data_IF_207175194070
#
_entry.id   IF_207175194070
#
_cell.length_a   1.000
_cell.length_b   1.000
_cell.length_c   1.000
_cell.angle_alpha   90.00
_cell.angle_beta   90.00
_cell.angle_gamma   90.00
#
_symmetry.space_group_name_H-M   'P 1'
#
loop_
_entity.id
_entity.type
_entity.pdbx_description
1 polymer ?
#
# COMPACT_ATOMS: atom_id res chain seq x y z
N UNK A 1 -27.54 47.97 -1.41
CA UNK A 1 -28.56 46.87 -1.87
C UNK A 1 -28.94 46.14 -1.33
N UNK A 2 -30.18 46.05 -0.90
CA UNK A 2 -31.02 45.49 0.34
C UNK A 2 -30.77 43.61 -0.19
N UNK A 3 -30.47 42.40 0.70
CA UNK A 3 -31.02 41.72 0.63
C UNK A 3 -31.73 40.61 1.64
N UNK A 4 -32.68 39.94 1.14
CA UNK A 4 -33.98 39.79 1.62
C UNK A 4 -33.51 38.47 2.87
N UNK A 5 -33.63 38.30 3.58
CA UNK A 5 -34.02 37.13 4.44
C UNK A 5 -35.21 35.95 4.21
N UNK A 6 -35.09 35.29 3.93
CA UNK A 6 -36.04 34.12 3.72
C UNK A 6 -36.32 32.94 4.66
N UNK A 7 -37.27 33.01 5.64
CA UNK A 7 -37.41 31.79 6.78
C UNK A 7 -38.35 31.27 6.18
N UNK A 8 -38.39 29.64 6.25
CA UNK A 8 -39.14 28.94 5.72
C UNK A 8 -39.34 28.05 7.15
N UNK A 9 -40.72 27.92 7.12
CA UNK A 9 -41.26 26.99 8.59
C UNK A 9 -41.81 25.39 7.98
N UNK A 10 -41.72 24.78 9.31
CA UNK A 10 -42.48 23.33 9.47
C UNK A 10 -43.35 23.13 8.67
N UNK A 11 -43.39 21.67 9.03
CA UNK A 11 -44.83 20.55 9.42
C UNK A 11 -44.28 19.46 9.86
N UNK A 12 -45.10 19.26 10.70
CA UNK A 12 -45.50 18.28 11.76
C UNK A 12 -46.64 17.31 11.13
N UNK A 13 -46.17 15.81 11.28
CA UNK A 13 -47.12 15.16 11.18
C UNK A 13 -47.29 14.36 12.62
N UNK A 14 -48.42 14.18 13.20
CA UNK A 14 -49.45 13.41 13.37
C UNK A 14 -50.34 12.47 13.40
N UNK A 15 -50.09 11.15 13.67
CA UNK A 15 -51.05 10.53 13.55
C UNK A 15 -51.29 9.71 14.99
N UNK A 16 -52.47 9.72 15.83
CA UNK A 16 -53.02 8.98 16.84
C UNK A 16 -53.76 7.99 16.52
N UNK A 17 -54.23 6.72 17.44
CA UNK A 17 -55.35 6.11 17.91
C UNK A 17 -55.17 4.67 17.27
N UNK A 18 -55.30 4.35 18.62
CA UNK A 18 -56.60 3.35 19.02
C UNK A 18 -56.69 2.21 18.42
N UNK A 19 -57.23 0.58 18.84
CA UNK A 19 -56.67 -0.30 19.55
C UNK A 19 -56.87 -1.70 19.48
N UNK A 20 -56.48 -2.59 20.07
CA UNK A 20 -57.23 -3.79 20.46
C UNK A 20 -56.80 -4.26 21.62
N UNK A 21 -57.20 -4.47 22.67
CA UNK A 21 -57.02 -5.90 24.36
C UNK A 21 -57.08 -6.35 24.22
N UNK A 22 -56.70 -7.72 24.11
CA UNK A 22 -56.81 -9.32 24.40
C UNK A 22 -55.77 -10.05 24.84
N UNK A 23 -56.37 -10.27 26.07
CA UNK A 23 -55.76 -10.86 27.55
C UNK A 23 -55.64 -11.78 26.69
N UNK A 24 -54.13 -12.69 27.18
CA UNK A 24 -53.28 -13.96 27.31
C UNK A 24 -52.92 -13.99 28.47
N UNK A 25 -52.87 -15.24 28.95
CA UNK A 25 -52.14 -15.52 30.26
C UNK A 25 -50.48 -15.96 30.11
N UNK A 26 -49.38 -16.03 31.19
CA UNK A 26 -48.64 -16.66 30.65
C UNK A 26 -47.89 -17.86 31.34
N UNK A 27 -48.18 -18.33 29.46
CA UNK A 27 -47.62 -20.09 29.40
C UNK A 27 -45.89 -20.05 29.63
N UNK A 28 -46.06 -20.92 30.95
CA UNK A 28 -44.11 -21.41 31.30
C UNK A 28 -44.03 -22.54 30.29
N UNK A 29 -43.36 -22.18 29.37
CA UNK A 29 -42.32 -22.90 28.31
C UNK A 29 -40.89 -22.57 29.28
N UNK A 30 -40.83 -24.24 29.04
CA UNK A 30 -39.05 -24.42 29.64
C UNK A 30 -38.28 -24.56 28.51
N UNK A 31 -37.57 -23.60 27.90
CA UNK A 31 -36.52 -23.76 27.06
C UNK A 31 -35.28 -24.23 27.00
N UNK A 32 -35.93 -25.96 26.90
CA UNK A 32 -34.17 -26.23 26.73
C UNK A 32 -33.04 -26.11 26.00
N UNK A 33 -31.88 -25.73 26.45
CA UNK A 33 -31.19 -25.17 26.09
C UNK A 33 -30.52 -26.42 24.58
N UNK A 34 -29.75 -25.60 23.51
CA UNK A 34 -29.44 -26.30 22.45
C UNK A 34 -28.37 -27.04 23.18
N UNK A 35 -28.21 -28.12 23.14
CA UNK A 35 -26.34 -28.56 23.12
C UNK A 35 -25.76 -28.52 22.23
N UNK A 36 -24.78 -27.62 22.81
CA UNK A 36 -23.46 -27.24 21.61
C UNK A 36 -22.72 -28.74 21.35
N UNK A 37 -23.06 -28.93 19.99
CA UNK A 37 -22.16 -30.33 19.73
C UNK A 37 -20.21 -29.33 19.06
N UNK A 38 -19.86 -29.60 19.56
CA UNK A 38 -18.22 -28.98 19.57
C UNK A 38 -17.85 -30.20 18.76
N UNK A 39 -17.99 -29.79 17.33
CA UNK A 39 -17.27 -30.23 15.66
C UNK A 39 -15.94 -29.81 16.48
N UNK A 40 -15.23 -30.91 16.43
CA UNK A 40 -13.61 -31.30 16.87
C UNK A 40 -13.39 -30.88 15.15
N UNK A 41 -12.90 -29.93 14.31
CA UNK A 41 -12.58 -29.45 13.48
C UNK A 41 -11.34 -29.68 13.56
N UNK A 42 -10.71 -31.30 12.93
CA UNK A 42 -9.51 -31.61 12.14
C UNK A 42 -9.15 -30.26 12.18
N UNK A 43 -7.95 -29.57 12.68
CA UNK A 43 -6.71 -28.55 12.09
C UNK A 43 -6.10 -29.23 11.50
N UNK A 44 -6.29 -29.32 9.43
CA UNK A 44 -5.26 -29.64 8.42
C UNK A 44 -4.14 -29.43 9.16
N UNK A 45 -2.80 -30.09 9.29
CA UNK A 45 -1.55 -29.82 9.22
C UNK A 45 -1.31 -28.29 8.20
N UNK A 46 -0.83 -27.50 9.07
CA UNK A 46 -0.52 -26.07 8.45
C UNK A 46 0.53 -26.38 7.55
N UNK A 47 0.72 -26.43 6.19
CA UNK A 47 1.84 -26.90 5.19
C UNK A 47 2.56 -25.70 5.28
N UNK A 48 3.99 -25.92 5.98
CA UNK A 48 4.72 -24.37 6.11
C UNK A 48 5.06 -24.18 4.48
N UNK A 49 6.18 -23.18 4.20
CA UNK A 49 6.46 -22.57 3.02
C UNK A 49 7.40 -24.54 2.39
N UNK A 50 6.83 -24.55 1.26
CA UNK A 50 7.02 -25.77 0.12
C UNK A 50 8.60 -25.46 0.23
N UNK A 51 9.08 -26.35 0.35
CA UNK A 51 10.89 -26.32 0.40
C UNK A 51 11.55 -26.35 -0.98
N UNK A 52 10.71 -27.11 -1.99
CA UNK A 52 10.79 -27.53 -3.71
C UNK A 52 11.56 -26.74 -4.35
N UNK A 53 10.73 -25.40 -4.42
CA UNK A 53 11.43 -24.52 -5.22
C UNK A 53 12.31 -23.73 -4.69
N UNK A 54 13.33 -22.75 -5.58
CA UNK A 54 14.30 -22.00 -5.06
C UNK A 54 13.69 -20.82 -5.20
N UNK A 55 14.12 -19.90 -3.73
CA UNK A 55 14.25 -18.58 -3.15
C UNK A 55 15.67 -17.83 -3.49
N UNK A 56 14.94 -16.61 -4.69
CA UNK A 56 15.64 -15.46 -4.62
C UNK A 56 16.51 -14.66 -3.77
N UNK A 57 17.59 -14.13 -3.44
CA UNK A 57 18.18 -13.38 -2.40
C UNK A 57 18.31 -11.35 -2.65
N UNK A 58 18.43 -11.74 -4.60
CA UNK A 58 18.43 -9.67 -5.09
C UNK A 58 18.13 -10.29 -6.56
N UNK A 59 18.02 -8.92 -7.10
CA UNK A 59 17.42 -8.83 -8.12
C UNK A 59 16.34 -9.01 -8.70
N UNK A 60 15.95 -9.76 -9.93
CA UNK A 60 14.79 -10.14 -10.32
C UNK A 60 15.07 -11.86 -9.66
N UNK A 61 13.35 -11.75 -8.78
CA UNK A 61 12.58 -12.86 -8.71
C UNK A 61 12.08 -13.45 -9.65
N UNK A 62 10.93 -12.88 -10.39
CA UNK A 62 10.55 -13.71 -11.72
C UNK A 62 10.16 -13.11 -12.39
N UNK A 63 9.32 -13.04 -13.58
CA UNK A 63 9.14 -12.66 -14.80
C UNK A 63 7.98 -13.58 -15.26
N UNK A 64 6.65 -13.59 -15.35
CA UNK A 64 5.46 -14.22 -15.54
C UNK A 64 4.82 -13.53 -16.96
N UNK A 65 5.24 -13.85 -18.02
CA UNK A 65 4.16 -13.58 -19.02
C UNK A 65 3.13 -14.36 -19.18
N UNK A 66 1.85 -13.51 -19.42
CA UNK A 66 0.46 -14.18 -19.79
C UNK A 66 0.09 -13.32 -21.42
N UNK A 67 -0.19 -14.32 -22.06
CA UNK A 67 -0.08 -13.53 -23.23
C UNK A 67 -1.49 -13.00 -23.44
N UNK A 68 -2.55 -13.52 -22.60
CA UNK A 68 -3.91 -12.70 -22.27
C UNK A 68 -4.23 -13.43 -21.14
N UNK A 69 -4.73 -12.32 -20.19
CA UNK A 69 -5.13 -11.99 -19.10
C UNK A 69 -6.78 -11.57 -18.66
N UNK A 70 -7.25 -12.00 -18.01
CA UNK A 70 -8.81 -11.55 -17.61
C UNK A 70 -8.87 -10.58 -16.51
N UNK A 71 -7.62 -10.45 -15.48
CA UNK A 71 -6.97 -9.74 -14.19
C UNK A 71 -7.55 -7.92 -14.80
N UNK A 72 -7.86 -7.22 -14.22
CA UNK A 72 -8.48 -6.00 -14.42
C UNK A 72 -8.12 -4.93 -12.88
N UNK A 73 -8.33 -5.40 -12.11
CA UNK A 73 -8.23 -5.24 -10.39
C UNK A 73 -7.85 -6.00 -9.29
N UNK A 74 -6.62 -5.83 -8.67
CA UNK A 74 -6.20 -6.41 -7.71
C UNK A 74 -7.26 -6.10 -6.37
N UNK A 75 -7.78 -7.05 -6.07
CA UNK A 75 -8.92 -7.08 -4.86
C UNK A 75 -8.39 -7.55 -3.78
N UNK A 76 -7.75 -8.61 -3.58
CA UNK A 76 -7.07 -8.69 -2.43
C UNK A 76 -5.76 -8.96 -2.05
N UNK A 77 -5.45 -8.11 -0.77
CA UNK A 77 -4.14 -8.77 -0.24
C UNK A 77 -4.25 -9.46 0.76
N UNK A 78 -3.72 -10.63 0.93
CA UNK A 78 -3.98 -11.57 2.11
C UNK A 78 -2.58 -11.96 2.56
N UNK A 79 -2.56 -12.54 3.95
CA UNK A 79 -1.26 -12.42 4.38
C UNK A 79 -1.34 -13.83 5.46
N UNK A 80 -0.23 -14.93 5.43
CA UNK A 80 -0.28 -15.96 6.34
C UNK A 80 1.31 -16.21 6.50
N UNK A 81 1.91 -16.33 7.95
CA UNK A 81 2.70 -16.24 8.65
C UNK A 81 3.21 -18.14 9.13
N UNK A 82 4.09 -18.24 8.81
CA UNK A 82 4.42 -20.02 9.54
C UNK A 82 5.52 -19.52 9.98
N UNK A 83 6.02 -20.67 10.79
CA UNK A 83 7.16 -20.74 11.43
C UNK A 83 8.36 -20.71 10.20
N UNK A 84 9.47 -19.98 10.23
CA UNK A 84 10.06 -20.07 9.06
C UNK A 84 10.21 -19.02 7.78
N UNK A 85 8.19 -18.52 7.41
CA UNK A 85 8.50 -17.97 6.38
C UNK A 85 6.91 -17.22 6.51
N UNK A 86 7.21 -16.08 5.20
CA UNK A 86 5.81 -15.50 5.25
C UNK A 86 5.20 -15.55 3.60
N UNK A 87 3.39 -15.53 3.35
CA UNK A 87 3.26 -15.81 2.61
C UNK A 87 2.29 -14.72 2.22
N UNK A 88 2.53 -13.81 1.14
CA UNK A 88 1.38 -13.06 0.72
C UNK A 88 0.90 -13.63 -0.57
N UNK A 89 -0.98 -13.07 -0.95
CA UNK A 89 -1.55 -13.56 -1.64
C UNK A 89 -2.30 -12.33 -1.93
N UNK A 90 -1.74 -11.77 -3.69
CA UNK A 90 -2.89 -10.90 -4.58
C UNK A 90 -3.94 -11.62 -5.05
N UNK A 91 -4.93 -11.37 -4.59
CA UNK A 91 -6.00 -12.09 -5.70
C UNK A 91 -6.74 -10.99 -6.43
N UNK A 92 -6.67 -11.09 -7.92
CA UNK A 92 -7.30 -10.53 -8.88
C UNK A 92 -8.78 -10.71 -9.34
N UNK A 93 -9.40 -9.56 -10.06
CA UNK A 93 -10.73 -9.31 -10.18
C UNK A 93 -10.69 -9.05 -11.67
N UNK A 94 -11.93 -9.55 -12.11
CA UNK A 94 -12.38 -8.79 -13.53
C UNK A 94 -12.42 -7.36 -14.00
N UNK A 95 -12.53 -6.79 -14.96
CA UNK A 95 -13.28 -5.24 -14.92
C UNK A 95 -14.68 -5.35 -14.03
N UNK A 96 -15.63 -5.94 -13.87
CA UNK A 96 -17.00 -6.10 -13.80
C UNK A 96 -16.90 -6.69 -12.40
N UNK A 97 -15.79 -6.65 -11.47
CA UNK A 97 -15.62 -7.33 -10.31
C UNK A 97 -15.82 -8.47 -9.58
N UNK A 98 -15.98 -9.95 -11.24
CA UNK A 98 -15.84 -11.39 -10.44
C UNK A 98 -14.21 -11.97 -10.51
N UNK A 99 -13.97 -12.94 -9.22
CA UNK A 99 -12.76 -13.28 -9.39
C UNK A 99 -12.39 -13.54 -11.09
N UNK A 100 -10.97 -13.03 -11.44
CA UNK A 100 -10.76 -13.65 -12.66
C UNK A 100 -9.95 -14.90 -12.45
N UNK A 101 -9.87 -15.17 -13.55
CA UNK A 101 -9.03 -16.65 -14.19
C UNK A 101 -7.82 -16.87 -14.45
N UNK A 102 -7.08 -15.66 -14.64
CA UNK A 102 -5.60 -15.74 -15.16
C UNK A 102 -5.32 -14.62 -14.89
N UNK A 103 -4.03 -14.72 -13.63
CA UNK A 103 -3.66 -13.58 -13.46
C UNK A 103 -2.79 -12.90 -14.27
N UNK A 104 -2.47 -11.48 -13.85
CA UNK A 104 -2.07 -10.40 -15.20
C UNK A 104 -0.60 -10.74 -15.58
N UNK A 105 -0.10 -10.48 -16.78
CA UNK A 105 1.79 -10.32 -16.81
C UNK A 105 2.34 -9.50 -14.96
N UNK A 106 3.48 -10.37 -15.01
CA UNK A 106 3.87 -9.93 -13.81
C UNK A 106 5.27 -9.55 -13.88
N UNK A 107 6.34 -8.56 -13.33
CA UNK A 107 7.58 -8.78 -13.00
C UNK A 107 7.71 -8.31 -11.53
N UNK A 108 8.79 -9.65 -10.94
CA UNK A 108 8.95 -9.31 -9.02
C UNK A 108 10.33 -9.27 -9.23
N UNK A 109 11.01 -8.08 -8.52
CA UNK A 109 12.24 -7.68 -8.35
C UNK A 109 12.62 -7.18 -6.57
N UNK A 110 13.59 -7.47 -6.21
CA UNK A 110 14.33 -6.56 -5.39
C UNK A 110 14.71 -4.88 -5.93
N UNK A 111 14.67 -4.16 -5.14
CA UNK A 111 15.17 -2.83 -5.86
C UNK A 111 16.42 -2.75 -4.94
N UNK A 112 17.39 -2.48 -5.93
CA UNK A 112 18.90 -2.58 -5.56
C UNK A 112 19.21 -1.55 -4.90
N UNK A 113 19.86 -1.49 -3.66
CA UNK A 113 19.87 -0.84 -2.57
C UNK A 113 18.54 -0.75 -1.50
N UNK A 114 17.48 -0.97 -1.42
CA UNK A 114 16.44 -0.58 -1.30
C UNK A 114 15.97 -1.64 -0.32
N UNK A 115 15.35 -1.30 0.73
CA UNK A 115 14.58 -2.15 1.40
C UNK A 115 13.26 -2.76 1.25
N UNK A 116 13.01 -3.24 -0.56
CA UNK A 116 11.70 -3.03 -1.11
C UNK A 116 11.57 -3.97 -2.58
N UNK A 117 11.09 -5.35 -2.11
CA UNK A 117 10.12 -6.22 -3.32
C UNK A 117 9.29 -5.10 -4.24
N UNK A 118 9.35 -5.01 -5.22
CA UNK A 118 8.69 -4.10 -6.16
C UNK A 118 8.00 -5.49 -7.20
N UNK A 119 6.62 -5.33 -7.33
CA UNK A 119 6.04 -6.59 -8.26
C UNK A 119 5.22 -5.84 -9.11
N UNK A 120 5.49 -5.39 -10.35
CA UNK A 120 4.86 -4.66 -11.87
C UNK A 120 3.81 -5.57 -12.28
N UNK A 121 2.36 -4.92 -12.14
CA UNK A 121 1.08 -5.79 -12.57
C UNK A 121 0.84 -4.96 -14.18
N UNK A 122 0.57 -5.96 -14.73
CA UNK A 122 -0.80 -5.52 -16.02
C UNK A 122 -2.06 -5.32 -15.63
N UNK A 123 -2.43 -4.29 -14.45
CA UNK A 123 -3.51 -4.15 -14.38
C UNK A 123 -3.82 -2.81 -14.41
N UNK A 124 -5.45 -2.60 -14.47
CA UNK A 124 -6.18 -1.11 -14.49
C UNK A 124 -6.20 -0.39 -13.38
N UNK A 125 -6.59 -0.99 -12.39
CA UNK A 125 -6.89 -0.36 -10.93
C UNK A 125 -6.87 -1.27 -9.67
N UNK A 126 -7.07 -1.15 -8.30
CA UNK A 126 -6.95 -1.68 -7.34
C UNK A 126 -8.17 -0.91 -6.24
N UNK A 127 -8.49 -1.76 -5.45
CA UNK A 127 -9.68 -1.77 -3.90
C UNK A 127 -8.38 -1.41 -2.81
N UNK A 128 -7.56 -1.69 -2.97
CA UNK A 128 -5.96 -1.41 -1.68
C UNK A 128 -5.38 -0.80 -2.13
N UNK A 129 -5.31 0.51 -1.14
CA UNK A 129 -3.89 1.42 -1.70
C UNK A 129 -2.64 1.54 -0.65
N UNK A 130 -3.09 0.91 -0.03
CA UNK A 130 -1.95 0.36 1.50
C UNK A 130 -2.19 -0.19 2.50
N UNK A 131 -1.21 -1.02 3.40
CA UNK A 131 -1.56 -1.60 4.00
C UNK A 131 -0.30 -2.15 5.56
N UNK A 132 -0.66 -1.84 6.28
CA UNK A 132 0.12 -2.12 7.54
C UNK A 132 0.41 -3.70 7.88
N UNK A 133 1.73 -3.88 7.94
CA UNK A 133 1.80 -5.51 8.13
C UNK A 133 2.56 -5.95 9.21
N UNK A 134 3.40 -5.03 9.66
CA UNK A 134 4.36 -5.04 10.79
C UNK A 134 4.73 -6.45 11.37
N UNK A 135 5.18 -7.27 10.15
CA UNK A 135 5.68 -8.99 10.54
C UNK A 135 7.18 -8.75 10.98
N UNK A 136 7.93 -9.93 10.83
CA UNK A 136 8.89 -9.88 10.91
C UNK A 136 9.87 -9.81 9.45
N UNK A 137 9.07 -9.99 8.29
CA UNK A 137 9.99 -9.58 7.61
C UNK A 137 9.46 -8.48 6.19
N UNK A 138 8.08 -8.11 6.44
CA UNK A 138 7.74 -7.17 5.78
C UNK A 138 6.90 -6.12 7.14
N UNK A 139 7.43 -4.43 6.37
CA UNK A 139 6.68 -3.74 7.36
C UNK A 139 5.26 -3.13 6.94
N UNK A 140 5.10 -2.92 5.61
CA UNK A 140 4.18 -2.12 5.12
C UNK A 140 4.09 -2.57 3.43
N UNK A 141 2.83 -2.39 2.94
CA UNK A 141 2.49 -2.76 1.25
C UNK A 141 2.16 -1.68 0.99
N UNK A 142 2.64 -0.61 -0.33
CA UNK A 142 1.91 0.17 -1.22
C UNK A 142 1.56 -0.28 -2.62
N UNK A 143 0.37 0.04 -2.87
CA UNK A 143 -0.05 0.31 -4.08
C UNK A 143 0.21 1.31 -5.19
N UNK A 144 0.71 1.29 -6.26
CA UNK A 144 1.31 2.25 -6.81
C UNK A 144 0.78 2.77 -7.87
N UNK A 145 0.67 3.84 -8.87
CA UNK A 145 0.21 3.76 -9.94
C UNK A 145 2.06 4.41 -10.31
N UNK A 146 2.87 3.76 -11.38
CA UNK A 146 4.09 4.57 -12.09
C UNK A 146 3.86 5.52 -13.27
N UNK A 147 5.28 6.05 -13.07
CA UNK A 147 5.04 7.30 -14.03
C UNK A 147 4.64 6.65 -15.40
N UNK A 148 4.87 5.38 -15.88
CA UNK A 148 4.57 4.92 -17.08
C UNK A 148 2.92 4.30 -17.39
N UNK A 149 2.30 4.81 -16.20
CA UNK A 149 0.83 4.05 -15.76
C UNK A 149 0.45 2.80 -15.27
N UNK A 150 1.82 2.08 -15.48
CA UNK A 150 1.32 0.83 -14.82
C UNK A 150 1.01 0.81 -13.39
N UNK A 151 0.64 -0.33 -12.54
CA UNK A 151 0.96 -0.41 -11.34
C UNK A 151 1.42 -1.26 -10.81
N UNK A 152 2.49 -0.88 -9.57
CA UNK A 152 2.97 -1.66 -8.79
C UNK A 152 3.38 -1.67 -7.59
N UNK A 153 3.24 -3.09 -7.08
CA UNK A 153 2.81 -3.31 -5.29
C UNK A 153 4.61 -2.94 -4.52
N UNK A 154 4.70 -2.20 -3.94
CA UNK A 154 6.06 -2.10 -3.22
C UNK A 154 6.02 -3.06 -1.78
N UNK A 155 6.64 -3.95 -1.21
CA UNK A 155 6.35 -4.64 -0.13
C UNK A 155 7.93 -3.73 0.48
N UNK A 156 7.90 -3.01 1.76
CA UNK A 156 8.51 -2.97 2.40
C UNK A 156 9.40 -4.12 3.22
N UNK A 157 10.76 -4.02 3.64
CA UNK A 157 11.21 -4.68 4.19
C UNK A 157 11.43 -4.42 5.54
N UNK A 158 11.83 -5.36 6.56
CA UNK A 158 12.48 -4.81 8.02
C UNK A 158 13.89 -5.46 8.21
N UNK A 159 13.50 -6.65 7.65
CA UNK A 159 14.91 -7.51 7.37
C UNK A 159 14.84 -8.25 6.21
N UNK A 160 16.13 -8.44 5.68
CA UNK A 160 16.85 -9.08 4.64
C UNK A 160 15.77 -10.60 4.48
N UNK A 161 15.38 -10.48 3.06
CA UNK A 161 14.82 -11.85 2.65
C UNK A 161 14.86 -12.22 1.48
N UNK A 162 14.99 -14.11 1.41
CA UNK A 162 14.90 -14.40 -0.24
C UNK A 162 13.60 -14.29 -0.28
N UNK A 163 12.94 -14.09 -1.65
CA UNK A 163 11.86 -14.68 -1.91
C UNK A 163 11.49 -15.45 -3.50
N UNK A 164 10.30 -15.82 -3.62
CA UNK A 164 9.93 -16.73 -5.07
C UNK A 164 8.40 -16.08 -4.89
N UNK A 165 8.11 -16.52 -6.26
CA UNK A 165 6.94 -16.06 -6.86
C UNK A 165 6.31 -17.73 -7.25
N UNK A 166 4.60 -17.67 -7.32
CA UNK A 166 4.07 -18.70 -7.66
C UNK A 166 2.72 -17.82 -7.87
N UNK A 167 2.18 -18.77 -9.31
CA UNK A 167 0.72 -18.09 -9.85
C UNK A 167 -0.29 -19.32 -9.95
N UNK A 168 -1.11 -19.34 -9.25
CA UNK A 168 -2.24 -19.76 -9.64
C UNK A 168 -3.33 -19.49 -10.62
N UNK A 169 -4.43 -20.40 -11.18
CA UNK A 169 -5.48 -19.92 -11.78
C UNK A 169 -6.96 -20.49 -11.49
N UNK A 170 -7.85 -20.27 -11.93
CA UNK A 170 -9.27 -20.17 -11.14
C UNK A 170 -9.51 -20.46 -9.83
N UNK A 171 -9.21 -19.26 -8.77
CA UNK A 171 -9.16 -18.00 -9.01
C UNK A 171 -7.70 -17.49 -9.49
N UNK A 172 -7.41 -16.47 -10.38
CA UNK A 172 -5.98 -15.71 -10.54
C UNK A 172 -5.23 -15.13 -9.28
N UNK A 173 -4.55 -15.65 -8.81
CA UNK A 173 -4.01 -15.46 -7.54
C UNK A 173 -2.01 -15.63 -7.91
N UNK A 174 -1.66 -14.57 -7.57
CA UNK A 174 -0.22 -14.53 -7.42
C UNK A 174 0.03 -14.53 -5.83
N UNK A 175 1.45 -15.09 -5.55
CA UNK A 175 1.82 -15.56 -4.43
C UNK A 175 3.05 -15.26 -4.01
N UNK A 176 3.57 -14.33 -3.44
CA UNK A 176 4.67 -14.33 -2.81
C UNK A 176 5.01 -14.80 -1.37
N UNK A 177 6.52 -15.26 -1.55
CA UNK A 177 6.66 -16.41 -0.45
C UNK A 177 7.91 -15.82 0.18
N UNK A 178 8.30 -15.68 1.12
CA UNK A 178 9.34 -14.79 2.10
C UNK A 178 10.14 -15.64 3.16
N UNK A 179 11.82 -15.82 3.09
CA UNK A 179 12.07 -16.24 4.24
C UNK A 179 12.67 -15.66 4.89
N UNK A 180 13.37 -15.60 6.09
CA UNK A 180 14.74 -14.79 6.59
C UNK A 180 15.79 -15.17 5.55
N UNK A 181 16.48 -13.80 4.67
CA UNK A 181 17.81 -13.83 4.11
C UNK A 181 18.53 -13.71 5.40
N UNK A 182 19.97 -13.50 4.86
CA UNK A 182 21.48 -12.99 5.45
C UNK A 182 22.18 -12.04 5.03
N UNK A 183 22.31 -11.34 6.27
CA UNK A 183 23.13 -9.67 5.45
C UNK A 183 22.75 -9.11 5.72
N UNK A 184 23.08 -7.71 5.92
CA UNK A 184 22.91 -6.66 6.19
C UNK A 184 21.58 -6.37 5.17
N UNK A 185 20.40 -5.03 5.39
CA UNK A 185 19.56 -4.59 3.78
C UNK A 185 20.00 -2.83 4.31
N UNK A 186 19.85 -2.50 2.86
CA UNK A 186 19.62 -1.11 2.97
C UNK A 186 18.78 -0.63 3.84
N UNK A 187 19.28 0.97 3.98
CA UNK A 187 18.35 1.71 4.55
C UNK A 187 17.28 2.00 4.92
N UNK A 188 15.72 2.18 5.68
CA UNK A 188 14.53 2.10 5.42
C UNK A 188 13.93 3.32 4.88
N UNK A 189 13.15 3.29 3.59
CA UNK A 189 12.59 4.60 3.32
C UNK A 189 12.09 5.53 4.23
N UNK A 190 12.26 6.92 3.91
CA UNK A 190 11.82 7.63 4.74
C UNK A 190 10.55 8.25 4.73
N UNK A 191 9.06 7.75 5.88
CA UNK A 191 7.48 8.00 5.61
C UNK A 191 6.78 8.92 6.40
N UNK A 192 6.24 9.26 5.98
CA UNK A 192 5.32 10.50 6.44
C UNK A 192 3.73 10.15 6.10
N UNK A 193 2.28 10.66 6.43
CA UNK A 193 1.47 10.29 6.40
C UNK A 193 0.78 10.26 4.36
N UNK A 194 1.60 11.07 3.61
CA UNK A 194 1.12 11.38 2.47
C UNK A 194 2.52 11.11 1.64
N UNK A 195 3.46 11.13 1.71
CA UNK A 195 4.77 10.55 1.14
C UNK A 195 5.45 9.50 1.49
N UNK A 196 5.71 9.11 1.15
CA UNK A 196 7.24 7.73 1.35
C UNK A 196 8.37 8.50 0.06
N UNK A 197 9.46 8.22 0.56
CA UNK A 197 10.73 8.87 -0.29
C UNK A 197 11.58 7.60 -0.11
N UNK A 198 11.97 7.00 -1.27
CA UNK A 198 12.33 5.50 -1.51
C UNK A 198 13.91 6.37 -1.57
N UNK A 199 13.87 6.88 -2.62
CA UNK A 199 15.81 7.39 -2.92
C UNK A 199 15.96 8.81 -2.85
N UNK A 200 16.65 9.79 -2.35
CA UNK A 200 17.95 9.32 -1.46
C UNK A 200 17.39 8.70 0.03
N UNK A 201 17.93 7.63 0.84
CA UNK A 201 17.80 7.39 2.14
C UNK A 201 18.50 8.71 2.39
N UNK A 202 17.93 8.45 4.28
CA UNK A 202 18.33 9.70 5.59
C UNK A 202 19.38 9.44 5.40
N UNK A 203 19.97 10.38 6.22
CA UNK A 203 22.29 10.36 6.22
C UNK A 203 22.87 9.79 4.74
N UNK A 204 22.47 9.92 3.78
CA UNK A 204 23.07 9.50 2.58
C UNK A 204 23.91 10.59 2.16
N UNK A 205 25.50 9.53 1.52
CA UNK A 205 26.49 10.72 0.95
C UNK A 205 25.76 10.37 -0.69
N UNK A 206 25.41 11.46 -1.56
CA UNK A 206 24.85 11.73 -3.00
C UNK A 206 25.98 12.17 -3.92
N UNK A 207 25.80 12.47 -4.91
CA UNK A 207 26.95 13.04 -5.70
C UNK A 207 25.96 14.62 -6.18
N UNK A 208 26.95 15.66 -6.31
CA UNK A 208 26.44 16.90 -7.02
C UNK A 208 24.74 16.86 -7.81
N UNK A 209 24.51 16.09 -8.25
CA UNK A 209 23.42 15.66 -9.12
C UNK A 209 23.04 14.47 -8.59
N UNK A 210 21.78 13.89 -8.31
CA UNK A 210 21.43 13.04 -7.66
C UNK A 210 19.61 12.60 -7.65
N UNK A 211 18.63 11.52 -7.63
CA UNK A 211 17.89 11.32 -8.10
C UNK A 211 17.13 11.60 -6.86
N UNK A 212 15.67 12.03 -6.53
CA UNK A 212 15.19 12.07 -5.82
C UNK A 212 13.33 11.34 -6.07
N UNK A 213 13.07 10.25 -5.72
CA UNK A 213 12.20 9.13 -5.80
C UNK A 213 11.62 8.76 -5.04
N UNK A 214 10.52 8.45 -5.20
CA UNK A 214 9.12 7.87 -4.04
C UNK A 214 7.62 7.83 -4.41
N UNK A 215 6.57 7.32 -3.92
CA UNK A 215 5.24 8.05 -3.83
C UNK A 215 4.49 8.62 -3.06
N UNK A 216 3.49 9.47 -3.54
CA UNK A 216 3.19 10.34 -2.53
C UNK A 216 1.00 10.15 -2.97
N UNK A 217 0.89 10.99 -1.91
CA UNK A 217 -0.88 11.04 -2.33
C UNK A 217 -1.07 12.34 -1.69
N UNK A 218 -0.30 13.48 -2.44
CA UNK A 218 -0.32 15.21 -2.11
C UNK A 218 -1.92 15.57 -2.97
N UNK A 219 -2.17 16.82 -2.63
CA UNK A 219 -2.67 17.54 -3.20
C UNK A 219 -2.73 17.31 -4.35
N UNK A 220 -3.46 17.93 -5.81
CA UNK A 220 -3.14 17.69 -7.21
C UNK A 220 -1.87 17.44 -7.45
N UNK A 221 -1.69 15.96 -6.74
CA UNK A 221 -0.41 15.30 -7.17
C UNK A 221 1.09 16.04 -7.63
N UNK A 222 1.22 17.28 -6.64
CA UNK A 222 2.25 18.19 -6.45
C UNK A 222 3.45 18.35 -5.52
N UNK A 223 3.92 17.55 -5.64
CA UNK A 223 4.95 17.28 -4.43
C UNK A 223 6.26 18.11 -4.54
N UNK A 224 6.92 18.84 -3.21
CA UNK A 224 7.37 19.95 -3.51
C UNK A 224 8.49 19.55 -2.30
N UNK A 225 9.65 19.50 -3.48
CA UNK A 225 10.99 19.44 -2.64
C UNK A 225 11.60 20.73 -2.77
N UNK A 226 12.43 20.47 -1.38
CA UNK A 226 12.99 21.76 -0.80
C UNK A 226 14.43 21.17 -0.28
N UNK A 227 15.62 21.38 -0.48
CA UNK A 227 16.54 21.87 0.15
C UNK A 227 17.23 22.98 0.46
N UNK A 228 17.64 22.58 2.04
CA UNK A 228 18.07 24.15 2.99
C UNK A 228 19.26 23.55 3.40
N UNK A 229 20.38 24.46 3.32
CA UNK A 229 21.54 24.85 4.16
C UNK A 229 21.53 25.84 5.32
N UNK A 230 21.20 25.34 6.72
CA UNK A 230 20.77 26.08 7.83
C UNK A 230 19.45 26.45 7.83
N UNK A 231 19.58 27.84 7.55
CA UNK A 231 18.00 28.62 7.52
C UNK A 231 17.73 29.63 6.02
N UNK A 232 19.21 28.76 4.78
CA UNK A 232 19.01 29.15 3.70
C UNK A 232 17.65 28.46 2.48
N UNK A 233 17.14 28.21 1.75
CA UNK A 233 16.82 27.47 0.60
C UNK A 233 17.48 27.65 -0.49
N UNK A 234 18.08 26.59 -0.67
CA UNK A 234 19.58 26.64 -2.03
C UNK A 234 18.45 26.16 -3.03
N UNK A 235 17.55 25.48 -2.98
CA UNK A 235 16.59 24.87 -3.88
C UNK A 235 15.05 24.83 -3.72
N UNK A 236 14.44 25.12 -4.29
CA UNK A 236 13.13 24.72 -4.35
C UNK A 236 12.18 23.91 -5.85
N UNK A 237 11.88 22.85 -6.19
CA UNK A 237 10.71 22.81 -7.50
C UNK A 237 9.37 21.75 -7.17
N UNK A 238 8.77 21.44 -7.33
CA UNK A 238 7.32 21.27 -7.86
C UNK A 238 7.41 19.72 -8.57
N UNK A 239 7.45 18.68 -8.61
CA UNK A 239 7.39 17.01 -9.33
C UNK A 239 5.86 16.91 -9.04
N UNK A 240 5.48 16.30 -10.23
CA UNK A 240 4.20 16.00 -10.55
C UNK A 240 4.17 14.26 -9.93
N UNK A 241 3.39 13.52 -9.26
CA UNK A 241 3.40 12.51 -9.03
C UNK A 241 2.50 11.98 -9.96
N UNK A 242 2.19 10.58 -10.34
CA UNK A 242 1.30 9.88 -11.45
C UNK A 242 -0.16 9.95 -10.82
N UNK A 243 -0.40 9.95 -9.93
CA UNK A 243 -1.75 9.83 -9.03
C UNK A 243 -1.54 10.57 -7.70
N UNK A 244 -2.78 10.48 -6.98
CA UNK A 244 -3.17 11.17 -6.15
C UNK A 244 -4.45 10.67 -5.52
N UNK A 245 -5.42 10.31 -6.10
CA UNK A 245 -6.97 9.68 -5.98
C UNK A 245 -7.06 8.44 -5.65
N UNK A 246 -6.84 7.83 -6.73
CA UNK A 246 -7.17 5.87 -6.36
C UNK A 246 -5.73 5.43 -5.87
N UNK A 247 -4.76 5.67 -6.18
CA UNK A 247 -3.53 5.17 -5.76
C UNK A 247 -2.55 5.40 -4.93
N UNK A 248 -1.33 5.68 -4.50
CA UNK A 248 -0.02 6.28 -4.41
C UNK A 248 0.09 6.50 -5.99
N UNK A 249 0.43 7.63 -6.26
CA UNK A 249 1.40 8.03 -7.41
C UNK A 249 2.85 8.40 -7.23
N UNK A 250 3.86 7.43 -8.15
CA UNK A 250 4.94 7.18 -8.61
C UNK A 250 5.49 8.53 -8.99
N UNK A 251 6.92 9.45 -7.81
CA UNK A 251 7.14 10.74 -8.66
C UNK A 251 8.53 10.42 -8.67
N UNK A 252 9.81 11.33 -9.91
CA UNK A 252 10.99 10.80 -9.89
C UNK A 252 11.09 12.19 -10.36
N UNK A 253 12.57 13.10 -9.96
CA UNK A 253 12.95 13.79 -10.57
C UNK A 253 14.60 14.38 -10.01
N UNK A 254 14.99 14.37 -11.13
CA UNK A 254 16.94 15.21 -10.67
C UNK A 254 16.71 16.00 -9.93
N UNK A 255 18.23 16.22 -8.57
CA UNK A 255 18.20 17.13 -7.95
C UNK A 255 19.47 18.09 -8.88
N UNK A 256 20.13 19.12 -8.68
CA UNK A 256 21.50 19.13 -8.80
C UNK A 256 21.84 20.23 -7.43
N UNK A 257 22.76 20.48 -6.61
CA UNK A 257 23.40 20.84 -5.80
C UNK A 257 24.72 20.69 -5.50
N UNK A 258 25.05 22.02 -4.47
CA UNK A 258 26.47 22.65 -4.82
C UNK A 258 26.86 21.68 -3.40
N UNK A 259 28.05 20.92 -3.16
CA UNK A 259 28.71 20.68 -2.19
C UNK A 259 28.65 20.82 -0.70
N UNK A 260 28.23 19.74 0.42
CA UNK A 260 28.18 20.09 1.36
C UNK A 260 27.46 19.47 2.17
N UNK A 261 26.78 19.98 3.05
CA UNK A 261 25.29 18.83 4.34
C UNK A 261 24.67 19.93 3.88
N UNK A 262 23.03 19.40 3.51
CA UNK A 262 21.76 20.45 3.41
C UNK A 262 20.76 19.16 4.13
N UNK A 263 19.58 19.92 4.71
CA UNK A 263 18.17 18.92 4.77
C UNK A 263 17.77 19.00 3.58
N UNK A 264 16.75 17.76 2.99
CA UNK A 264 15.93 17.75 1.63
C UNK A 264 14.48 17.61 2.39
N UNK A 265 13.52 18.29 1.85
CA UNK A 265 12.21 18.22 2.78
C UNK A 265 11.47 17.93 1.46
N UNK A 266 10.71 16.99 1.32
CA UNK A 266 9.84 16.04 0.40
C UNK A 266 8.59 15.94 1.05
N UNK A 267 7.64 16.86 0.10
CA UNK A 267 5.92 16.59 0.81
C UNK A 267 5.52 17.40 0.09
N UNK A 268 4.46 18.25 0.76
CA UNK A 268 3.32 19.24 0.63
C UNK A 268 3.22 20.58 1.43
N UNK A 269 3.21 21.31 0.64
CA UNK A 269 2.25 22.63 1.22
C UNK A 269 0.55 22.16 1.68
N UNK A 270 0.41 21.77 2.78
CA UNK A 270 -0.86 22.36 3.43
C UNK A 270 -1.79 23.22 2.81
N UNK A 271 -2.79 22.81 2.53
CA UNK A 271 -3.74 24.23 1.48
C UNK A 271 -4.52 24.51 2.92
N UNK A 272 -4.89 23.66 3.79
CA UNK A 272 -5.41 24.61 4.66
C UNK A 272 -4.84 25.82 5.27
N UNK A 273 -3.93 25.36 5.86
CA UNK A 273 -2.60 26.12 7.03
C UNK A 273 -1.39 26.52 6.38
N UNK A 274 -0.98 25.92 5.29
CA UNK A 274 0.15 26.80 4.51
C UNK A 274 1.47 25.88 5.41
N UNK A 275 1.37 25.00 6.28
CA UNK A 275 2.03 23.94 6.98
C UNK A 275 2.95 23.34 6.11
N UNK A 276 4.08 22.91 6.04
CA UNK A 276 4.47 22.09 5.20
C UNK A 276 4.37 20.30 6.07
N UNK A 277 3.93 19.54 5.39
CA UNK A 277 4.05 18.11 5.87
C UNK A 277 4.65 17.01 4.54
N UNK A 278 5.55 15.99 5.13
CA UNK A 278 6.19 15.19 4.11
C UNK A 278 7.53 15.13 5.35
N UNK A 279 8.43 14.01 4.61
CA UNK A 279 9.66 14.04 5.17
C UNK A 279 10.60 14.76 5.23
N UNK A 280 11.94 15.27 6.31
CA UNK A 280 13.16 15.84 5.91
C UNK A 280 13.70 14.98 6.07
N UNK A 281 14.98 14.92 5.27
CA UNK A 281 16.41 13.90 5.05
C UNK A 281 17.49 14.97 5.40
N UNK A 282 18.60 14.27 6.14
CA UNK A 282 20.01 14.50 6.10
C UNK A 282 21.02 14.20 5.16
N UNK A 283 21.12 15.04 4.68
CA UNK A 283 21.99 14.59 3.21
C UNK A 283 23.35 15.55 3.50
N UNK A 284 24.47 14.50 2.73
CA UNK A 284 25.68 15.15 2.46
C UNK A 284 26.19 15.05 0.71
N UNK A 285 26.15 16.46 0.39
CA UNK A 285 26.52 15.87 -1.05
C UNK A 285 27.97 16.19 -1.32
N UNK A 286 28.51 15.57 -2.42
CA UNK A 286 29.97 15.37 -2.52
C UNK A 286 30.43 16.60 -3.78
#
# INVERSE_FOLDING_TARGET
MRWTIGLLLLLAVACDGTGATTTSAPATTTTTAPSTSTTTSTATPTIGCPQDAEFVASGQIDRITQPSSDSRTLGLVSRQVFDGCERFGFDFDTAEGAPATTPPSTTARFLDGERIIRITLEIDSTVITDQLIETRLVDRIYVVRGLDGAMFVDLHLREKANARIAVSNSPARLTLELNPGSGDIGPPPALSDRTVLVVPPDEATVDGEFEVAGYARVFEASVLIVATRGNEVIFSQATPAADWTETWGEFETEVTLAPGAVNLFVGEQSPQDGSLQGVTLNLTIR
#
